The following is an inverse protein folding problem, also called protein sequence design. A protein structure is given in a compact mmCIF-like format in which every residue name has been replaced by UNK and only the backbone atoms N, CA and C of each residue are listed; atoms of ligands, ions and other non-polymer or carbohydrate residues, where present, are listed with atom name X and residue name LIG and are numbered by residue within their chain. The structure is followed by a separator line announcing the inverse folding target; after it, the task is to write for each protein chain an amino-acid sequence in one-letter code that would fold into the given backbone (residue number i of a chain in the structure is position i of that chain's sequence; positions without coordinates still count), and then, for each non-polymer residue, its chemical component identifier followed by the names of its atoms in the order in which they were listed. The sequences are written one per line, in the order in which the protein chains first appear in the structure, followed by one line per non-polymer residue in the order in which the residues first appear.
data_IF_751920509696
#
_entry.id   IF_751920509696
#
_cell.length_a   1.000
_cell.length_b   1.000
_cell.length_c   1.000
_cell.angle_alpha   90.00
_cell.angle_beta   90.00
_cell.angle_gamma   90.00
#
_symmetry.space_group_name_H-M   'P 1'
#
loop_
_entity.id
_entity.type
_entity.pdbx_description
1 polymer ?
#
# COMPACT_ATOMS: atom_id res chain seq x y z
N UNK A 1 22.67 -16.54 2.68
CA UNK A 1 21.59 -15.34 2.48
C UNK A 1 21.99 -14.44 1.48
N UNK A 2 21.98 -14.19 0.33
CA UNK A 2 22.49 -13.05 -0.28
C UNK A 2 21.29 -11.65 0.30
N UNK A 3 22.39 -10.64 0.04
CA UNK A 3 21.60 -8.74 0.42
C UNK A 3 20.48 -8.95 -0.55
N UNK A 4 20.28 -10.02 -1.90
CA UNK A 4 19.12 -9.18 -2.57
C UNK A 4 17.79 -9.89 -1.94
N UNK A 5 18.12 -10.80 -0.90
CA UNK A 5 16.60 -11.37 -0.39
C UNK A 5 16.17 -9.91 0.88
N UNK A 6 17.35 -9.53 1.51
CA UNK A 6 17.19 -8.75 2.58
C UNK A 6 16.55 -7.35 1.97
N UNK A 7 16.98 -7.39 0.67
CA UNK A 7 16.44 -6.18 -0.11
C UNK A 7 15.10 -6.28 -0.46
N UNK A 8 14.73 -7.33 -1.01
CA UNK A 8 13.17 -7.50 -1.13
C UNK A 8 12.71 -8.09 -0.51
N UNK A 9 12.77 -8.44 0.95
CA UNK A 9 12.00 -8.56 1.90
C UNK A 9 12.13 -6.78 2.72
N UNK A 10 12.86 -5.88 2.41
CA UNK A 10 12.56 -4.66 2.83
C UNK A 10 11.87 -3.96 1.85
N UNK A 11 11.63 -4.25 0.78
CA UNK A 11 10.60 -3.62 -0.11
C UNK A 11 9.07 -3.86 0.52
N UNK A 12 9.28 -5.40 0.43
CA UNK A 12 7.67 -6.48 0.92
C UNK A 12 7.31 -5.50 2.42
N UNK A 13 8.52 -5.33 3.10
CA UNK A 13 7.85 -4.45 4.58
C UNK A 13 7.22 -3.16 4.16
N UNK A 14 8.09 -2.52 3.39
CA UNK A 14 7.82 -0.98 3.35
C UNK A 14 5.96 -1.07 2.55
N UNK A 15 5.76 -2.62 2.09
CA UNK A 15 4.02 -2.30 1.63
C UNK A 15 3.23 -2.91 2.83
N UNK A 16 3.75 -3.46 3.33
CA UNK A 16 2.71 -4.67 4.61
C UNK A 16 2.75 -3.87 5.97
N UNK A 17 1.54 -2.58 5.81
CA UNK A 17 0.91 -2.32 6.80
C UNK A 17 -0.30 -1.56 6.01
N UNK A 18 -1.53 -1.89 6.72
CA UNK A 18 -2.94 -1.19 6.82
C UNK A 18 -2.95 0.03 6.47
N UNK A 19 -2.11 1.45 6.63
CA UNK A 19 -2.21 2.92 5.95
C UNK A 19 -1.10 3.22 5.01
N UNK A 20 -0.34 2.50 4.38
CA UNK A 20 0.79 2.03 3.72
C UNK A 20 -0.20 1.51 2.53
N UNK A 21 -0.96 0.69 2.58
CA UNK A 21 -1.94 0.12 1.46
C UNK A 21 -2.66 1.21 1.01
N UNK A 22 -3.64 1.59 1.88
CA UNK A 22 -4.46 3.09 1.50
C UNK A 22 -4.29 4.08 0.84
N UNK A 23 -3.05 4.23 1.08
CA UNK A 23 -1.99 5.35 0.70
C UNK A 23 -2.06 4.89 -0.64
N UNK A 24 -0.75 3.35 -1.05
CA UNK A 24 -1.04 3.15 -2.43
C UNK A 24 -2.19 3.29 -3.66
N UNK A 25 -3.32 2.69 -2.87
CA UNK A 25 -4.55 2.09 -3.69
C UNK A 25 -5.03 3.82 -4.06
N UNK A 26 -5.03 4.47 -2.87
CA UNK A 26 -5.46 6.28 -3.57
C UNK A 26 -4.37 6.73 -4.89
N UNK A 27 -3.24 6.64 -4.62
CA UNK A 27 -2.37 6.99 -5.64
C UNK A 27 -2.51 6.14 -7.13
N UNK A 28 -3.52 5.20 -7.35
CA UNK A 28 -3.63 4.21 -8.41
C UNK A 28 -3.36 5.08 -9.70
N UNK A 29 -4.35 6.48 -9.53
CA UNK A 29 -4.63 7.26 -10.79
C UNK A 29 -3.74 8.59 -11.01
N UNK A 30 -2.56 8.07 -10.22
CA UNK A 30 -1.59 9.42 -10.11
C UNK A 30 -0.79 10.35 -8.58
N UNK A 31 -0.15 11.33 -8.97
CA UNK A 31 0.45 12.13 -7.74
C UNK A 31 -0.83 12.55 -7.26
N UNK A 32 -0.67 12.47 -5.85
CA UNK A 32 -1.50 13.12 -5.13
C UNK A 32 -0.57 14.12 -4.38
N UNK A 33 -1.22 15.68 -3.87
CA UNK A 33 -1.03 16.90 -2.73
C UNK A 33 -1.44 15.82 -1.15
N UNK A 34 -0.68 15.74 -0.16
CA UNK A 34 -0.49 15.10 1.24
C UNK A 34 -2.15 15.73 1.50
N UNK A 35 -2.34 17.05 1.10
CA UNK A 35 -3.36 17.39 1.56
C UNK A 35 -4.98 16.81 1.18
N UNK A 36 -4.51 16.13 -0.04
CA UNK A 36 -5.89 15.05 -0.55
C UNK A 36 -5.63 14.01 0.36
N UNK A 37 -4.34 13.32 0.51
CA UNK A 37 -4.19 11.77 0.89
C UNK A 37 -4.58 11.50 2.29
N UNK A 38 -4.61 12.52 3.04
CA UNK A 38 -4.81 11.97 4.52
C UNK A 38 -6.39 12.06 4.72
N UNK A 39 -7.20 12.93 4.11
CA UNK A 39 -8.50 12.80 4.39
C UNK A 39 -9.31 11.65 3.76
N UNK A 40 -8.55 11.22 2.28
CA UNK A 40 -9.02 10.29 1.35
C UNK A 40 -8.71 9.10 2.26
N UNK A 41 -7.84 8.61 2.91
CA UNK A 41 -7.63 7.19 3.24
C UNK A 41 -8.20 7.46 5.15
N UNK A 42 -9.05 8.39 5.25
CA UNK A 42 -9.12 8.79 6.57
C UNK A 42 -8.23 8.20 8.30
N UNK A 43 -7.25 9.34 8.10
CA UNK A 43 -5.97 9.61 9.05
C UNK A 43 -5.30 10.70 9.26
N UNK A 44 -4.71 10.63 10.20
CA UNK A 44 -4.59 12.41 11.19
C UNK A 44 -3.18 11.89 9.76
N UNK A 45 -3.08 13.68 9.51
CA UNK A 45 -2.07 14.01 9.14
C UNK A 45 -1.04 13.47 9.09
N UNK A 46 -0.33 13.76 10.36
CA UNK A 46 0.94 13.45 10.93
C UNK A 46 0.97 12.43 10.98
N UNK A 47 0.03 10.80 11.36
CA UNK A 47 0.83 9.80 11.12
C UNK A 47 0.64 9.03 9.21
N UNK A 48 -0.20 9.79 8.72
CA UNK A 48 0.03 9.99 6.70
C UNK A 48 1.38 10.18 6.69
N UNK A 49 1.77 11.25 7.01
CA UNK A 49 3.20 11.96 6.63
C UNK A 49 3.84 11.27 7.06
N UNK A 50 3.82 10.62 7.91
CA UNK A 50 5.45 9.34 8.78
C UNK A 50 5.28 8.49 7.48
N UNK A 51 3.96 7.83 7.24
CA UNK A 51 3.83 6.60 6.47
C UNK A 51 4.94 7.04 4.62
N UNK A 52 4.62 8.17 4.55
CA UNK A 52 4.71 8.82 3.13
C UNK A 52 6.12 8.95 3.16
N UNK A 53 6.76 9.20 4.10
CA UNK A 53 8.47 9.51 4.66
C UNK A 53 8.71 8.12 4.28
N UNK A 54 8.48 7.22 5.20
CA UNK A 54 8.78 6.17 5.28
C UNK A 54 8.72 4.99 3.35
N UNK A 55 8.14 5.26 2.96
CA UNK A 55 7.65 4.72 1.82
C UNK A 55 8.98 5.82 0.80
N UNK A 56 8.89 6.63 1.20
CA UNK A 56 9.78 7.70 -0.13
C UNK A 56 11.39 7.10 0.23
N UNK A 57 11.10 7.20 1.23
CA UNK A 57 12.94 6.93 1.87
C UNK A 57 13.24 5.13 1.24
N UNK A 58 12.22 4.27 1.30
CA UNK A 58 12.83 3.20 0.83
C UNK A 58 12.44 2.78 -0.90
N UNK A 59 12.71 4.01 -1.60
CA UNK A 59 11.95 3.95 -3.03
C UNK A 59 10.36 3.13 -3.28
N UNK A 60 9.75 3.28 -2.62
CA UNK A 60 8.41 3.44 -3.08
C UNK A 60 7.70 4.33 -4.03
N UNK A 61 7.47 5.42 -2.57
CA UNK A 61 7.43 6.54 -3.46
C UNK A 61 7.70 7.57 -3.87
N UNK A 62 7.70 8.21 -4.94
CA UNK A 62 8.78 9.68 -5.67
C UNK A 62 7.68 10.79 -4.87
N UNK A 63 8.65 11.62 -4.99
CA UNK A 63 7.79 13.09 -3.74
C UNK A 63 8.47 14.59 -4.93
N UNK A 64 7.70 15.25 -4.66
CA UNK A 64 7.55 16.54 -5.30
C UNK A 64 6.91 17.52 -4.35
N UNK A 65 7.97 18.42 -5.02
CA UNK A 65 7.48 19.89 -3.46
C UNK A 65 7.06 20.79 -4.54
N UNK A 66 5.83 21.75 -4.76
CA UNK A 66 5.49 23.13 -5.12
C UNK A 66 5.04 23.88 -4.66
N UNK A 67 5.42 24.83 -4.45
CA UNK A 67 4.95 25.80 -3.45
C UNK A 67 5.66 25.31 -2.02
N UNK A 68 4.34 25.40 -0.92
CA UNK A 68 4.12 24.79 -0.13
C UNK A 68 3.37 23.48 0.16
N UNK A 69 3.24 22.92 -1.28
CA UNK A 69 2.91 21.58 -1.38
C UNK A 69 3.41 20.81 -1.70
N UNK A 70 3.47 19.49 -1.30
CA UNK A 70 4.08 18.38 -1.61
C UNK A 70 3.13 17.62 -1.95
N UNK A 71 3.71 16.64 -2.73
CA UNK A 71 2.88 15.52 -3.98
C UNK A 71 3.62 14.15 -3.88
N UNK A 72 3.15 13.04 -3.81
CA UNK A 72 3.54 11.64 -3.71
C UNK A 72 2.88 11.04 -5.10
N UNK A 73 3.72 10.24 -5.81
CA UNK A 73 3.10 9.05 -6.29
C UNK A 73 4.09 7.87 -6.22
N UNK A 74 3.43 6.85 -6.68
CA UNK A 74 3.86 5.91 -6.54
C UNK A 74 5.25 5.68 -7.64
N UNK A 75 6.53 5.48 -7.17
CA UNK A 75 7.68 5.42 -8.07
C UNK A 75 7.79 4.17 -8.96
N UNK A 76 7.45 3.08 -8.70
CA UNK A 76 7.25 2.18 -9.80
C UNK A 76 6.24 1.49 -9.88
N UNK A 77 5.40 1.37 -11.35
CA UNK A 77 3.92 0.68 -11.66
C UNK A 77 4.01 -0.59 -11.01
N UNK A 78 4.99 -1.33 -10.73
CA UNK A 78 5.14 -3.31 -9.87
C UNK A 78 4.24 -2.90 -8.73
N UNK A 79 4.51 -2.36 -8.40
CA UNK A 79 4.31 -2.07 -6.42
C UNK A 79 2.57 -2.25 -6.65
N UNK A 80 1.80 -1.88 -7.68
CA UNK A 80 0.40 -2.49 -8.20
C UNK A 80 0.39 -3.68 -8.03
N UNK A 81 0.80 -4.11 -9.20
CA UNK A 81 1.20 -5.79 -9.73
C UNK A 81 1.41 -6.22 -8.18
N UNK A 82 2.30 -6.60 -7.46
CA UNK A 82 2.35 -6.99 -6.30
C UNK A 82 1.24 -7.12 -5.10
N UNK A 83 0.57 -5.84 -5.10
CA UNK A 83 -0.19 -5.69 -4.08
C UNK A 83 -2.06 -6.58 -5.05
N UNK A 84 -1.99 -6.22 -6.19
CA UNK A 84 -3.13 -6.65 -6.52
C UNK A 84 -2.64 -8.52 -7.04
N UNK A 85 -1.53 -8.77 -6.86
CA UNK A 85 -1.58 -10.38 -6.67
C UNK A 85 -1.78 -10.67 -5.66
N UNK A 86 -1.11 -10.26 -4.34
CA UNK A 86 -1.27 -10.33 -3.49
C UNK A 86 -2.95 -10.65 -2.35
N UNK A 87 -3.88 -9.89 -3.23
CA UNK A 87 -5.00 -9.09 -3.56
C UNK A 87 -6.05 -10.20 -3.82
N UNK A 88 -5.41 -11.11 -5.07
CA UNK A 88 -6.06 -12.37 -5.41
C UNK A 88 -5.70 -13.10 -4.49
N UNK A 89 -4.58 -13.36 -3.72
CA UNK A 89 -4.59 -14.67 -2.84
C UNK A 89 -5.58 -14.49 -1.68
N UNK A 90 -5.49 -13.44 -1.48
CA UNK A 90 -6.30 -12.94 -0.16
C UNK A 90 -8.12 -13.36 -0.34
N UNK A 91 -8.49 -13.08 -1.50
CA UNK A 91 -10.16 -13.22 -2.20
C UNK A 91 -10.14 -14.75 -2.29
N UNK A 92 -8.85 -15.74 -3.00
CA UNK A 92 -9.56 -17.20 -2.86
C UNK A 92 -9.46 -17.32 -1.38
N UNK A 93 -8.30 -16.99 -0.54
CA UNK A 93 -8.58 -17.68 1.08
C UNK A 93 -10.09 -17.38 1.95
N UNK A 94 -10.87 -16.22 1.40
CA UNK A 94 -11.88 -15.62 1.56
C UNK A 94 -13.33 -16.49 1.46
N UNK A 95 -13.05 -16.75 0.07
CA UNK A 95 -13.85 -17.69 -0.96
C UNK A 95 -13.70 -19.17 -0.07
N UNK A 96 -12.57 -19.67 -0.27
CA UNK A 96 -12.82 -20.94 1.04
C UNK A 96 -12.51 -21.20 1.73
N UNK A 97 -12.62 -20.04 2.95
CA UNK A 97 -13.52 -20.40 4.25
C UNK A 97 -15.10 -19.71 4.43
N UNK A 98 -15.04 -18.74 3.71
CA UNK A 98 -16.62 -18.77 3.55
C UNK A 98 -17.29 -20.12 2.87
N UNK A 99 -17.11 -20.64 2.32
CA UNK A 99 -17.24 -21.78 1.42
C UNK A 99 -17.38 -23.08 2.79
N UNK A 100 -16.12 -22.93 3.78
CA UNK A 100 -16.29 -24.00 4.64
C UNK A 100 -17.19 -23.74 5.47
N UNK A 101 -17.51 -22.54 5.78
CA UNK A 101 -18.42 -22.20 7.05
C UNK A 101 -19.89 -22.08 6.17
N UNK A 102 -20.22 -22.09 5.31
CA UNK A 102 -21.42 -22.09 4.82
C UNK A 102 -21.51 -23.38 4.49
N UNK A 103 -21.02 -24.53 4.18
CA UNK A 103 -21.18 -25.78 4.46
C UNK A 103 -21.60 -26.77 5.45
N UNK A 104 -21.04 -26.02 6.97
CA UNK A 104 -21.30 -26.44 8.32
C UNK A 104 -22.37 -25.93 8.86
N UNK A 105 -23.19 -24.65 8.30
CA UNK A 105 -24.19 -24.29 8.67
C UNK A 105 -25.29 -25.23 7.65
N UNK A 106 -25.63 -25.50 6.51
CA UNK A 106 -26.34 -26.27 5.98
C UNK A 106 -26.02 -27.49 6.97
N UNK A 107 -25.22 -28.16 7.33
CA UNK A 107 -24.87 -29.55 7.88
C UNK A 107 -26.14 -29.78 9.14
#
# INVERSE_FOLDING_TARGET
MSSATHYLADVLKSLAQPTRLKIIDFLRDGERCVCEIFPAIDEEQSNTSRHLAYMQTHGILSRRKEGVKIYYAVKHPEVFEIIDRATTIVRREVEVRSGLINSVERS
#
